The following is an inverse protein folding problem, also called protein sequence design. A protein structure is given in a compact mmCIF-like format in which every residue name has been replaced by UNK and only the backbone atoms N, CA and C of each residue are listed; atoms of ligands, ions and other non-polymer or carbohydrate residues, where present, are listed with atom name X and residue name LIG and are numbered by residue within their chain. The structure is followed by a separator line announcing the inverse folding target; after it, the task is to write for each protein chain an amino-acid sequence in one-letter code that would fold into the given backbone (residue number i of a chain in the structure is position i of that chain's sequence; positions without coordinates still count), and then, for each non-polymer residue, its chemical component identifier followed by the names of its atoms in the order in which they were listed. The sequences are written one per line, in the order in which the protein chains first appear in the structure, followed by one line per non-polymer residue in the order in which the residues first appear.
data_IF_346981643944
#
_entry.id   IF_346981643944
#
_cell.length_a   1.000
_cell.length_b   1.000
_cell.length_c   1.000
_cell.angle_alpha   90.00
_cell.angle_beta   90.00
_cell.angle_gamma   90.00
#
_symmetry.space_group_name_H-M   'P 1'
#
loop_
_entity.id
_entity.type
_entity.pdbx_description
1 polymer ?
#
# COMPACT_ATOMS: atom_id res chain seq x y z
N UNK A 1 -11.99 0.14 17.84
CA UNK A 1 -11.49 1.26 17.83
C UNK A 1 -10.70 1.08 16.36
N UNK A 2 -9.81 0.64 16.10
CA UNK A 2 -8.48 1.05 15.46
C UNK A 2 -7.28 -0.05 14.77
N UNK A 3 -7.91 -1.30 14.52
CA UNK A 3 -6.81 -2.10 14.17
C UNK A 3 -6.42 -2.16 12.83
N UNK A 4 -7.76 -1.54 12.29
CA UNK A 4 -8.27 -1.53 10.32
C UNK A 4 -7.14 -0.05 10.08
N UNK A 5 -6.85 0.72 10.62
CA UNK A 5 -5.89 1.41 10.10
C UNK A 5 -4.54 1.44 9.94
N UNK A 6 -4.02 0.23 11.42
CA UNK A 6 -3.04 -0.30 11.74
C UNK A 6 -2.22 -0.57 10.54
N UNK A 7 -3.35 -1.98 9.94
CA UNK A 7 -3.07 -2.44 8.86
C UNK A 7 -2.90 -1.72 8.00
N UNK A 8 -3.60 -0.90 6.98
CA UNK A 8 -3.27 0.10 6.39
C UNK A 8 -2.32 1.23 6.27
N UNK A 9 -2.04 1.76 7.40
CA UNK A 9 -0.61 2.61 7.70
C UNK A 9 1.11 1.74 7.33
N UNK A 10 0.79 0.48 7.77
CA UNK A 10 1.97 -0.68 7.76
C UNK A 10 2.23 -0.91 6.18
N UNK A 11 1.50 -1.09 5.64
CA UNK A 11 1.33 -1.01 4.01
C UNK A 11 1.70 -0.45 3.06
N UNK A 12 1.48 1.06 3.94
CA UNK A 12 1.93 2.33 2.97
C UNK A 12 3.52 2.64 3.41
N UNK A 13 3.74 2.46 5.27
CA UNK A 13 5.08 2.53 5.45
C UNK A 13 6.37 1.37 4.81
N UNK A 14 5.41 -0.10 4.30
CA UNK A 14 6.32 -1.12 3.91
C UNK A 14 6.58 -0.94 2.08
N UNK A 15 5.52 0.33 1.96
CA UNK A 15 6.05 0.04 0.42
C UNK A 15 6.98 1.78 -0.16
N UNK A 16 6.89 2.84 0.89
CA UNK A 16 7.77 3.65 1.00
C UNK A 16 9.07 3.69 0.32
N UNK A 17 9.79 2.72 1.40
CA UNK A 17 10.66 2.64 1.07
C UNK A 17 11.38 1.53 -0.44
N UNK A 18 10.03 1.22 -1.01
CA UNK A 18 10.17 0.01 -2.04
C UNK A 18 9.59 0.12 -3.49
N UNK A 19 10.18 0.35 -4.67
CA UNK A 19 9.73 0.23 -5.73
C UNK A 19 8.19 0.20 -6.27
N UNK A 20 8.37 -1.20 -5.80
CA UNK A 20 7.03 -2.26 -5.82
C UNK A 20 7.32 -3.32 -4.78
N UNK A 21 5.82 -3.89 -4.54
CA UNK A 21 6.45 -5.03 -4.23
C UNK A 21 4.94 -6.17 -3.83
N UNK A 22 5.19 -7.28 -4.24
CA UNK A 22 4.05 -8.49 -4.34
C UNK A 22 2.93 -8.64 -3.55
N UNK A 23 1.91 -8.74 -3.38
CA UNK A 23 0.72 -8.88 -2.30
C UNK A 23 1.50 -9.73 -1.89
N UNK A 24 2.30 -11.23 -1.89
CA UNK A 24 2.90 -11.82 -0.48
C UNK A 24 3.60 -11.46 0.17
N UNK A 25 4.89 -10.83 -0.48
CA UNK A 25 5.76 -9.72 0.13
C UNK A 25 4.79 -9.14 1.54
N UNK A 26 4.03 -8.06 1.22
CA UNK A 26 3.05 -6.94 1.93
C UNK A 26 2.39 -8.21 3.08
N UNK A 27 2.01 -9.04 2.57
CA UNK A 27 1.24 -10.40 3.57
C UNK A 27 2.47 -10.64 4.64
N UNK A 28 3.84 -11.09 3.93
CA UNK A 28 4.84 -11.87 4.95
C UNK A 28 5.38 -10.35 5.71
N UNK A 29 5.20 -9.27 5.25
CA UNK A 29 5.97 -8.31 6.09
C UNK A 29 4.58 -8.00 7.35
N UNK A 30 3.48 -8.06 7.63
CA UNK A 30 2.68 -7.52 8.18
C UNK A 30 2.66 -8.74 9.21
N UNK A 31 2.78 -10.26 8.64
CA UNK A 31 2.63 -11.36 9.78
C UNK A 31 3.48 -11.80 10.45
N UNK A 32 4.97 -10.51 9.90
CA UNK A 32 5.96 -10.59 11.28
C UNK A 32 5.79 -9.44 11.96
N UNK A 33 5.02 -8.66 12.39
CA UNK A 33 4.94 -7.03 12.82
C UNK A 33 3.55 -7.01 13.18
N UNK A 34 2.71 -7.85 12.63
CA UNK A 34 1.02 -7.78 13.84
C UNK A 34 1.18 -9.12 14.34
N UNK A 35 0.60 -8.52 15.57
CA UNK A 35 0.01 -9.78 16.62
C UNK A 35 -0.73 -11.10 16.25
N UNK A 36 -1.37 -10.27 14.51
CA UNK A 36 -2.51 -11.15 13.82
C UNK A 36 -1.65 -11.95 12.72
N UNK A 37 -2.26 -13.14 12.23
CA UNK A 37 -2.00 -14.03 11.18
C UNK A 37 -3.02 -13.18 10.16
N UNK A 38 -2.51 -12.44 9.13
CA UNK A 38 -3.27 -11.88 8.09
C UNK A 38 -3.19 -12.32 6.98
N UNK A 39 -4.34 -13.00 6.48
CA UNK A 39 -4.99 -14.02 5.23
C UNK A 39 -4.91 -13.29 3.86
N UNK A 40 -4.52 -14.05 2.89
CA UNK A 40 -4.36 -12.94 1.42
C UNK A 40 -6.41 -12.30 1.66
N UNK A 41 -7.28 -12.95 1.74
CA UNK A 41 -8.26 -12.75 1.67
C UNK A 41 -8.73 -11.64 2.55
N UNK A 42 -8.18 -11.46 3.71
CA UNK A 42 -8.08 -10.27 4.61
C UNK A 42 -7.30 -9.14 4.37
N UNK A 43 -6.40 -9.39 3.24
CA UNK A 43 -5.39 -8.37 2.65
C UNK A 43 -5.84 -7.68 1.79
N UNK A 44 -6.89 -7.89 0.78
CA UNK A 44 -7.13 -8.10 -0.51
C UNK A 44 -8.19 -6.57 -0.02
N UNK A 45 -9.09 -6.62 0.60
CA UNK A 45 -9.84 -5.39 1.08
C UNK A 45 -9.39 -4.58 1.24
N UNK A 46 -7.94 -3.91 1.69
CA UNK A 46 -7.54 -3.43 2.75
C UNK A 46 -6.05 -2.56 1.30
N UNK A 47 -6.01 -3.32 0.06
CA UNK A 47 -5.07 -2.99 -1.12
C UNK A 47 -6.46 -2.56 -1.59
N UNK A 48 -7.31 -2.59 -2.17
CA UNK A 48 -8.64 -2.43 -2.77
C UNK A 48 -8.48 -0.73 -2.29
N UNK A 49 -9.14 -0.53 -0.83
CA UNK A 49 -9.60 0.24 -0.17
C UNK A 49 -8.40 2.08 -0.72
N UNK A 50 -7.25 1.29 -0.12
CA UNK A 50 -6.00 2.23 -0.31
C UNK A 50 -5.44 1.92 -1.90
N UNK A 51 -5.97 1.77 -3.17
CA UNK A 51 -5.77 1.60 -4.27
C UNK A 51 -7.17 2.44 -4.67
N UNK A 52 -8.81 2.78 -4.00
CA UNK A 52 -9.59 3.39 -4.63
C UNK A 52 -9.05 4.93 -3.78
N UNK A 53 -8.32 5.08 -3.13
CA UNK A 53 -8.17 6.40 -2.36
C UNK A 53 -6.68 7.07 -3.01
N UNK A 54 -6.46 6.37 -4.41
CA UNK A 54 -4.78 6.70 -4.65
C UNK A 54 -3.61 6.66 -4.12
N UNK A 55 -4.02 5.88 -2.58
CA UNK A 55 -2.45 5.75 -2.36
C UNK A 55 -1.69 4.84 -2.71
N UNK A 56 -1.99 3.66 -3.27
CA UNK A 56 -1.39 2.70 -3.55
C UNK A 56 -2.21 2.11 -5.01
N UNK A 57 -1.19 1.86 -6.42
CA UNK A 57 -1.71 1.26 -7.08
C UNK A 57 -1.08 0.41 -7.51
N UNK A 58 -1.45 -0.58 -8.41
CA UNK A 58 -0.83 -1.82 -9.41
C UNK A 58 0.11 -1.64 -10.36
N UNK A 59 1.45 -1.88 -9.75
CA UNK A 59 2.63 -1.22 -10.59
C UNK A 59 2.63 -2.65 -11.96
N UNK A 60 2.04 -3.82 -11.48
CA UNK A 60 1.89 -4.66 -12.82
C UNK A 60 1.42 -5.97 -12.36
N UNK A 61 1.58 -6.94 -13.14
CA UNK A 61 1.36 -8.51 -13.22
C UNK A 61 2.64 -9.15 -13.62
N UNK A 62 3.35 -9.88 -13.35
CA UNK A 62 4.43 -10.80 -13.59
C UNK A 62 4.05 -11.74 -14.90
N UNK A 63 4.60 -12.69 -15.65
CA UNK A 63 4.35 -13.70 -16.40
C UNK A 63 3.68 -15.03 -15.47
N UNK A 64 4.01 -15.07 -14.10
CA UNK A 64 3.20 -16.00 -13.38
C UNK A 64 2.04 -15.56 -12.62
N UNK A 65 1.20 -14.43 -12.85
CA UNK A 65 -0.34 -13.70 -12.28
C UNK A 65 0.04 -13.56 -11.46
N UNK A 66 1.32 -12.67 -10.93
CA UNK A 66 1.31 -12.33 -9.57
C UNK A 66 1.18 -10.50 -9.50
N UNK A 67 0.82 -10.20 -9.15
CA UNK A 67 0.22 -8.87 -8.70
C UNK A 67 1.54 -8.03 -7.58
N UNK A 68 1.84 -6.61 -8.36
CA UNK A 68 2.48 -6.21 -7.55
C UNK A 68 2.33 -4.66 -7.57
N UNK A 69 2.73 -4.09 -6.15
CA UNK A 69 1.95 -3.02 -5.85
C UNK A 69 2.82 -2.01 -5.60
N UNK A 70 2.63 -0.54 -6.25
CA UNK A 70 3.50 0.29 -5.34
C UNK A 70 2.66 1.75 -4.66
N UNK A 71 3.32 2.41 -4.04
CA UNK A 71 2.62 3.55 -3.88
C UNK A 71 1.97 4.62 -4.82
N UNK A 72 0.96 4.78 -4.62
CA UNK A 72 0.49 5.65 -5.43
C UNK A 72 1.34 7.60 -5.37
N UNK A 73 0.62 7.88 -6.54
CA UNK A 73 1.22 9.33 -6.62
C UNK A 73 -0.11 9.94 -6.07
N UNK A 74 -0.61 9.68 -4.80
CA UNK A 74 -1.56 10.37 -3.88
C UNK A 74 -1.20 11.67 -4.41
N UNK A 75 -2.20 12.57 -4.64
CA UNK A 75 -2.06 14.15 -5.03
C UNK A 75 -1.21 14.88 -4.31
N UNK A 76 0.35 14.82 -4.11
CA UNK A 76 0.72 16.28 -3.46
C UNK A 76 -0.28 16.79 -3.15
N UNK A 77 -1.05 17.56 -2.06
CA UNK A 77 -1.28 18.50 -2.17
C UNK A 77 -0.48 19.78 -2.66
N UNK A 78 -0.91 20.44 -3.92
CA UNK A 78 0.15 21.04 -4.41
C UNK A 78 0.48 22.24 -3.53
N UNK A 79 1.85 22.12 -3.14
CA UNK A 79 2.41 23.00 -2.22
C UNK A 79 2.49 24.21 -3.17
N UNK A 80 1.49 25.93 -2.98
CA UNK A 80 1.73 26.63 -3.35
C UNK A 80 2.79 27.36 -3.80
N UNK A 81 3.34 26.80 -4.91
CA UNK A 81 4.47 28.07 -5.50
C UNK A 81 4.25 29.03 -5.18
N UNK A 82 4.48 30.01 -4.29
CA UNK A 82 4.09 31.58 -4.48
C UNK A 82 4.95 31.63 -5.52
N UNK A 83 4.29 31.80 -6.43
CA UNK A 83 5.21 32.85 -7.63
C UNK A 83 5.29 34.12 -6.71
N UNK A 84 6.22 34.75 -6.35
CA UNK A 84 6.60 36.13 -5.73
C UNK A 84 7.27 36.40 -7.12
N UNK A 85 6.30 37.47 -7.79
CA UNK A 85 6.91 38.55 -8.79
C UNK A 85 6.13 39.73 -8.12
#
# INVERSE_FOLDING_TARGET
MTHLYAIQREILEFLDDRASAEATAIRRQLTYTSDVTITYDALEPHLEELESRGHVETAGVDSAGTTYYRLGDAPQVATPRTASD
#
